data_IF_846930854217
#
_entry.id   IF_846930854217
#
_cell.length_a   1.000
_cell.length_b   1.000
_cell.length_c   1.000
_cell.angle_alpha   90.00
_cell.angle_beta   90.00
_cell.angle_gamma   90.00
#
_symmetry.space_group_name_H-M   'P 1'
#
loop_
_entity.id
_entity.type
_entity.pdbx_description
1 polymer ?
#
# COMPACT_ATOMS: atom_id res chain seq x y z
N UNK A 1 -10.37 -3.16 9.66
CA UNK A 1 -9.68 -2.63 9.86
C UNK A 1 -8.41 -3.39 11.08
N UNK A 2 -9.18 -3.93 11.69
CA UNK A 2 -7.79 -5.32 11.94
C UNK A 2 -7.53 -5.97 11.04
N UNK A 3 -8.09 -6.30 9.89
CA UNK A 3 -7.59 -7.10 8.95
C UNK A 3 -5.99 -6.76 8.03
N UNK A 4 -6.49 -5.60 8.18
CA UNK A 4 -5.30 -5.01 7.28
C UNK A 4 -3.98 -4.28 8.13
N UNK A 5 -4.04 -3.89 9.22
CA UNK A 5 -3.22 -4.25 10.31
C UNK A 5 -2.67 -5.38 10.80
N UNK A 6 -3.38 -5.92 11.44
CA UNK A 6 -2.92 -7.21 12.14
C UNK A 6 -2.37 -8.17 11.28
N UNK A 7 -3.13 -8.67 10.10
CA UNK A 7 -2.58 -9.60 9.27
C UNK A 7 -0.87 -9.27 8.90
N UNK A 8 -0.45 -8.44 8.27
CA UNK A 8 1.15 -7.79 7.75
C UNK A 8 1.93 -7.78 9.38
N UNK A 9 1.44 -8.01 10.30
CA UNK A 9 1.63 -7.61 11.70
C UNK A 9 2.41 -9.07 11.95
N UNK A 10 0.74 -9.99 12.43
CA UNK A 10 0.72 -11.57 12.63
C UNK A 10 1.32 -12.23 11.65
N UNK A 11 1.62 -12.10 10.38
CA UNK A 11 2.21 -12.73 9.00
C UNK A 11 3.83 -12.30 9.18
N UNK A 12 4.40 -11.64 8.96
CA UNK A 12 5.66 -10.77 9.07
C UNK A 12 6.03 -11.49 10.58
N UNK A 13 5.63 -11.49 11.88
CA UNK A 13 6.54 -11.67 12.46
C UNK A 13 6.52 -13.05 12.76
N UNK A 14 5.50 -13.72 12.46
CA UNK A 14 5.32 -15.69 12.40
C UNK A 14 6.78 -15.81 11.64
N UNK A 15 6.24 -15.46 10.52
CA UNK A 15 7.82 -15.62 9.89
C UNK A 15 9.12 -15.67 9.98
N UNK A 16 9.34 -14.47 10.78
CA UNK A 16 10.56 -13.92 11.20
C UNK A 16 11.19 -14.54 12.63
N UNK A 17 10.31 -15.40 13.12
CA UNK A 17 10.31 -15.85 14.27
C UNK A 17 10.75 -17.35 13.74
N UNK A 18 10.14 -17.67 12.90
CA UNK A 18 10.47 -19.26 12.79
C UNK A 18 11.58 -19.62 11.59
N UNK A 19 11.89 -18.55 11.24
CA UNK A 19 13.01 -18.33 10.28
C UNK A 19 14.73 -17.73 11.23
N UNK A 20 14.42 -16.61 12.13
CA UNK A 20 15.23 -16.19 13.17
C UNK A 20 15.35 -16.46 14.56
N UNK A 21 13.99 -17.11 15.18
CA UNK A 21 13.89 -16.99 16.42
C UNK A 21 13.58 -15.89 17.05
N UNK A 22 13.47 -14.72 16.34
CA UNK A 22 13.04 -13.17 16.99
C UNK A 22 12.24 -12.49 16.17
N UNK A 23 11.09 -11.82 17.01
CA UNK A 23 10.34 -11.25 16.71
C UNK A 23 10.25 -9.48 16.44
N UNK A 24 10.47 -9.01 15.16
CA UNK A 24 10.94 -7.51 14.71
C UNK A 24 9.72 -6.30 15.26
N UNK A 25 9.20 -6.59 16.49
CA UNK A 25 8.35 -5.80 16.90
C UNK A 25 8.09 -4.29 16.27
N UNK A 26 9.09 -3.92 16.54
CA UNK A 26 9.91 -1.94 16.42
C UNK A 26 9.69 -1.96 14.98
N UNK A 27 10.59 -2.48 14.14
CA UNK A 27 10.49 -2.45 12.81
C UNK A 27 8.72 -2.72 12.05
N UNK A 28 8.21 -3.29 12.01
CA UNK A 28 6.67 -3.73 12.31
C UNK A 28 5.93 -2.70 12.64
N UNK A 29 6.21 -2.31 13.55
CA UNK A 29 5.15 -1.21 14.12
C UNK A 29 5.58 0.53 13.74
N UNK A 30 7.22 0.40 13.13
CA UNK A 30 7.21 1.78 12.48
C UNK A 30 7.38 1.94 10.77
N UNK A 31 7.43 0.85 10.29
CA UNK A 31 7.38 0.45 8.54
C UNK A 31 5.23 0.49 8.88
N UNK A 32 4.87 0.18 9.78
CA UNK A 32 2.97 0.69 9.17
C UNK A 32 2.94 2.08 9.91
N UNK A 33 3.21 2.40 10.89
CA UNK A 33 3.18 3.96 10.96
C UNK A 33 3.68 5.05 9.76
N UNK A 34 4.99 4.54 9.59
CA UNK A 34 5.53 5.64 7.89
C UNK A 34 4.95 5.47 7.07
N UNK A 35 4.47 4.28 6.63
CA UNK A 35 3.34 4.15 6.08
C UNK A 35 1.87 5.02 5.99
N UNK A 36 1.39 5.29 7.13
CA UNK A 36 0.16 6.15 7.93
C UNK A 36 0.60 6.96 7.64
N UNK A 37 1.50 7.59 8.06
CA UNK A 37 2.13 9.34 7.91
C UNK A 37 2.16 9.63 6.26
N UNK A 38 2.83 8.91 5.48
CA UNK A 38 2.94 8.97 4.31
C UNK A 38 1.73 9.25 3.50
N UNK A 39 0.69 8.07 3.95
CA UNK A 39 -0.58 8.52 3.12
C UNK A 39 -1.29 9.33 3.98
N UNK A 40 -1.57 10.01 5.12
CA UNK A 40 -1.64 11.44 5.28
C UNK A 40 -1.58 12.32 4.32
N UNK A 41 -0.42 12.24 4.14
CA UNK A 41 0.37 13.11 3.54
C UNK A 41 -0.22 13.30 1.41
N UNK A 42 -0.40 12.17 1.16
CA UNK A 42 -0.39 11.49 0.06
C UNK A 42 -1.92 11.48 -0.69
N UNK A 43 -2.74 11.02 0.37
CA UNK A 43 -4.00 10.76 0.01
C UNK A 43 -4.97 11.11 1.03
N UNK A 44 -4.27 11.99 2.34
CA UNK A 44 -5.02 12.45 3.30
C UNK A 44 -5.10 13.88 3.08
N UNK A 45 -4.25 14.52 2.09
CA UNK A 45 -3.93 15.90 1.52
C UNK A 45 -3.85 15.77 0.49
N UNK A 46 -2.63 15.54 -0.22
CA UNK A 46 -2.38 16.02 -1.87
C UNK A 46 -3.74 15.42 -2.75
N UNK A 47 -3.97 14.09 -2.83
CA UNK A 47 -4.77 13.74 -3.55
C UNK A 47 -6.51 14.52 -3.57
N UNK A 48 -6.64 14.88 -2.41
CA UNK A 48 -7.97 15.70 -2.37
C UNK A 48 -7.78 16.76 -2.62
N UNK A 49 -6.50 17.89 -2.34
CA UNK A 49 -7.10 19.39 -3.18
C UNK A 49 -6.97 19.12 -4.74
N UNK A 50 -6.41 18.17 -5.33
CA UNK A 50 -6.35 17.59 -6.63
C UNK A 50 -7.44 17.21 -7.53
N UNK A 51 -8.79 16.96 -6.31
CA UNK A 51 -9.61 16.31 -7.00
C UNK A 51 -10.75 16.80 -8.13
N UNK A 52 -10.72 18.08 -8.02
CA UNK A 52 -11.04 18.70 -9.09
C UNK A 52 -10.84 18.67 -10.49
N UNK A 53 -9.41 17.47 -10.93
CA UNK A 53 -9.52 17.12 -11.86
C UNK A 53 -9.63 15.45 -12.50
N UNK A 54 -9.44 15.26 -13.60
CA UNK A 54 -10.01 13.82 -13.84
C UNK A 54 -9.33 13.02 -13.04
N UNK A 55 -9.63 11.80 -12.62
CA UNK A 55 -9.07 10.56 -11.81
C UNK A 55 -7.72 10.12 -12.21
N UNK A 56 -7.76 10.21 -13.76
CA UNK A 56 -6.25 10.04 -14.25
C UNK A 56 -5.33 10.90 -13.97
N UNK A 57 -5.51 12.12 -14.06
CA UNK A 57 -4.43 13.00 -13.94
C UNK A 57 -4.51 13.51 -12.59
N UNK A 58 -5.21 13.11 -11.50
CA UNK A 58 -4.80 13.21 -10.45
C UNK A 58 -3.96 12.00 -10.21
N UNK A 59 -3.95 11.20 -10.29
CA UNK A 59 -3.16 9.55 -10.27
C UNK A 59 -1.80 10.15 -10.80
N UNK A 60 -1.69 10.32 -12.06
CA UNK A 60 -0.01 10.33 -12.95
C UNK A 60 0.33 11.48 -11.84
N UNK A 61 -0.08 12.96 -11.51
CA UNK A 61 0.46 14.12 -10.67
C UNK A 61 0.59 13.52 -9.53
N UNK A 62 -0.50 12.82 -8.60
CA UNK A 62 -0.04 11.96 -7.29
C UNK A 62 1.36 11.18 -7.85
N UNK A 63 1.81 10.50 -8.65
CA UNK A 63 2.48 9.25 -8.95
C UNK A 63 3.73 10.17 -9.33
N UNK A 64 3.97 11.55 -10.06
CA UNK A 64 4.85 12.13 -10.27
C UNK A 64 5.50 12.84 -9.21
N UNK A 65 4.83 13.26 -8.08
CA UNK A 65 5.06 14.21 -6.65
C UNK A 65 5.36 12.75 -5.77
N UNK A 66 5.10 11.98 -6.06
CA UNK A 66 5.36 10.68 -5.10
C UNK A 66 6.75 10.16 -6.08
N UNK A 67 7.29 10.07 -7.21
CA UNK A 67 8.72 10.02 -7.76
C UNK A 67 9.44 10.90 -7.07
N UNK A 68 8.79 12.19 -7.19
CA UNK A 68 10.42 13.09 -6.88
C UNK A 68 10.44 13.30 -5.83
N UNK A 69 9.56 12.70 -4.71
CA UNK A 69 10.24 12.49 -3.42
C UNK A 69 10.88 11.15 -2.86
N UNK A 70 11.09 10.06 -3.71
CA UNK A 70 12.12 9.53 -3.82
C UNK A 70 13.57 10.00 -4.50
N UNK A 71 13.41 11.29 -4.94
CA UNK A 71 14.76 11.83 -5.21
C UNK A 71 15.54 11.55 -6.78
N UNK A 72 14.71 10.47 -7.33
CA UNK A 72 15.06 9.16 -8.17
C UNK A 72 15.30 10.05 -9.84
N UNK A 73 16.46 10.98 -9.68
CA UNK A 73 16.14 11.70 -10.94
C UNK A 73 17.00 11.18 -12.34
N UNK A 74 17.43 9.93 -12.40
CA UNK A 74 18.20 8.99 -13.21
C UNK A 74 16.65 8.89 -14.42
N UNK A 75 17.33 8.87 -15.63
CA UNK A 75 16.34 8.59 -16.45
C UNK A 75 16.94 7.52 -17.01
N UNK A 76 17.15 6.31 -16.37
CA UNK A 76 17.00 4.47 -16.77
C UNK A 76 15.75 3.89 -17.24
N UNK A 77 16.15 2.64 -17.16
CA UNK A 77 15.19 1.77 -17.38
C UNK A 77 14.62 1.34 -16.30
N UNK A 78 15.63 0.88 -14.74
CA UNK A 78 15.16 1.13 -13.98
C UNK A 78 14.11 1.69 -13.09
N UNK A 79 14.37 3.44 -13.15
CA UNK A 79 13.46 4.81 -13.12
C UNK A 79 12.39 4.60 -13.62
N UNK A 80 12.55 4.65 -14.74
CA UNK A 80 10.71 4.24 -15.91
C UNK A 80 10.00 3.42 -15.38
N UNK A 81 10.67 1.79 -14.66
CA UNK A 81 9.82 0.73 -14.23
C UNK A 81 9.42 0.98 -12.92
N UNK A 82 10.44 1.68 -11.76
CA UNK A 82 9.64 2.26 -10.48
C UNK A 82 8.69 3.35 -10.73
N UNK A 83 8.77 4.39 -12.01
CA UNK A 83 7.67 4.63 -11.88
C UNK A 83 6.40 4.58 -12.50
N UNK A 84 6.21 3.30 -13.22
CA UNK A 84 5.26 2.42 -13.66
C UNK A 84 4.48 2.15 -12.41
N UNK A 85 5.44 1.58 -11.40
CA UNK A 85 5.17 0.93 -10.09
C UNK A 85 4.44 1.76 -9.03
N UNK A 86 4.53 3.30 -9.27
CA UNK A 86 4.19 4.53 -8.63
C UNK A 86 2.85 4.57 -9.05
N UNK A 87 2.81 4.44 -10.63
CA UNK A 87 1.58 5.08 -10.91
C UNK A 87 0.59 4.02 -10.37
N UNK A 88 1.02 2.06 -10.74
CA UNK A 88 0.24 1.06 -10.36
C UNK A 88 -0.51 1.44 -8.75
N UNK A 89 0.89 1.68 -8.13
CA UNK A 89 0.66 2.07 -7.09
C UNK A 89 -0.70 2.91 -6.20
N UNK A 90 -0.64 3.82 -6.82
CA UNK A 90 -1.03 5.29 -7.18
C UNK A 90 -2.57 4.80 -7.43
N UNK A 91 -2.67 4.57 -8.48
CA UNK A 91 -4.30 3.42 -8.33
C UNK A 91 -4.64 2.46 -7.74
N UNK A 92 -3.79 1.18 -7.76
CA UNK A 92 -4.24 0.12 -6.91
C UNK A 92 -4.96 1.07 -5.16
N UNK A 93 -3.93 1.19 -4.43
CA UNK A 93 -4.08 2.06 -3.19
C UNK A 93 -5.39 3.02 -3.31
N UNK A 94 -5.37 3.93 -4.54
CA UNK A 94 -6.71 4.65 -4.59
C UNK A 94 -8.20 3.74 -4.42
N UNK A 95 -8.21 2.53 -4.55
CA UNK A 95 -9.20 1.67 -4.77
C UNK A 95 -9.40 0.65 -3.52
N UNK A 96 -8.46 1.11 -2.82
CA UNK A 96 -8.61 0.31 -1.56
C UNK A 96 -9.23 1.78 -0.97
N UNK A 97 -8.37 2.79 -1.09
CA UNK A 97 -9.40 4.12 0.02
C UNK A 97 -10.90 4.31 -0.60
N UNK A 98 -11.45 4.43 -1.69
CA UNK A 98 -13.05 4.47 -2.29
C UNK A 98 -13.27 3.24 -1.74
N UNK A 99 -12.87 2.18 -1.94
CA UNK A 99 -13.68 0.81 -1.11
C UNK A 99 -13.66 1.01 0.16
N UNK A 100 -13.07 1.33 0.88
CA UNK A 100 -12.94 1.26 2.42
C UNK A 100 -13.22 2.55 3.15
N UNK A 101 -12.75 3.99 2.52
CA UNK A 101 -12.83 5.08 3.32
C UNK A 101 -11.56 5.27 4.33
N UNK A 102 -10.70 4.37 4.55
CA UNK A 102 -9.92 4.35 5.91
C UNK A 102 -8.53 4.58 5.39
N UNK A 103 -7.75 5.46 6.22
CA UNK A 103 -6.25 5.94 5.91
C UNK A 103 -5.71 4.55 6.38
N UNK A 104 -6.22 3.79 7.79
CA UNK A 104 -5.55 2.63 8.18
C UNK A 104 -5.62 1.61 7.63
N UNK A 105 -6.46 1.41 6.64
CA UNK A 105 -6.52 -0.33 5.68
C UNK A 105 -5.18 0.25 4.47
N UNK A 106 -5.39 1.70 3.92
CA UNK A 106 -4.47 2.15 2.57
C UNK A 106 -3.42 2.37 2.95
N UNK A 107 -2.63 2.58 4.59
CA UNK A 107 -1.67 2.57 4.94
C UNK A 107 -0.58 1.08 4.84
N UNK A 108 -1.67 0.04 5.32
CA UNK A 108 -1.21 -1.22 5.10
C UNK A 108 -1.07 -1.60 3.99
N UNK A 109 -2.01 -1.37 2.55
CA UNK A 109 -1.60 -1.68 1.38
C UNK A 109 -0.20 -0.91 1.05
N UNK A 110 0.25 -0.07 1.03
CA UNK A 110 1.87 1.23 1.25
C UNK A 110 2.84 0.74 1.41
N UNK A 111 2.38 0.03 2.91
CA UNK A 111 3.50 -0.40 3.96
C UNK A 111 4.59 -1.89 3.55
N UNK A 112 3.90 -2.48 2.49
CA UNK A 112 4.92 -3.20 1.84
C UNK A 112 5.96 -3.01 1.48
N UNK A 113 6.33 -2.33 0.61
CA UNK A 113 7.21 -1.73 0.47
C UNK A 113 8.45 -1.36 0.87
N UNK A 114 8.00 -0.95 1.95
CA UNK A 114 8.32 -0.52 3.04
C UNK A 114 9.32 -2.07 3.62
N UNK A 115 8.35 -2.52 3.95
CA UNK A 115 8.57 -3.67 4.31
C UNK A 115 9.88 -4.09 3.87
N UNK A 116 9.88 -4.43 2.33
CA UNK A 116 10.55 -5.24 1.88
C UNK A 116 11.29 -4.22 0.39
N UNK A 117 12.67 -3.83 0.93
CA UNK A 117 13.24 -2.93 0.24
C UNK A 117 13.96 -3.90 -0.88
N UNK A 118 13.76 -4.87 -1.60
CA UNK A 118 14.39 -6.03 -1.77
C UNK A 118 13.17 -7.43 -1.97
N UNK A 119 12.73 -7.92 -3.22
CA UNK A 119 11.59 -9.04 -3.21
C UNK A 119 12.70 -10.31 -3.26
N UNK A 120 12.49 -11.13 -2.80
CA UNK A 120 13.11 -12.69 -2.91
C UNK A 120 12.06 -13.57 -2.65
N UNK A 121 12.20 -14.73 -2.55
CA UNK A 121 11.36 -16.41 -2.61
C UNK A 121 10.26 -15.71 -1.95
N UNK A 122 10.98 -15.26 -0.32
CA UNK A 122 9.90 -15.29 0.61
C UNK A 122 9.33 -14.01 0.67
N UNK A 123 9.62 -13.09 1.02
CA UNK A 123 9.23 -11.78 0.79
C UNK A 123 8.01 -11.30 -0.38
N UNK A 124 8.33 -12.05 -1.53
CA UNK A 124 7.72 -12.77 -2.90
C UNK A 124 6.17 -12.94 -2.18
N UNK A 125 6.23 -13.98 -1.65
CA UNK A 125 5.20 -14.98 -1.00
C UNK A 125 4.67 -14.62 0.18
N UNK A 126 4.91 -13.93 1.21
CA UNK A 126 4.39 -13.04 2.19
C UNK A 126 3.83 -11.32 1.07
N UNK A 127 4.45 -11.29 0.34
CA UNK A 127 3.51 -10.15 -0.48
C UNK A 127 2.20 -11.25 -1.13
N UNK A 128 2.73 -11.67 -2.22
CA UNK A 128 1.25 -12.22 -2.47
C UNK A 128 0.47 -12.83 -1.48
N UNK A 129 0.49 -13.27 -0.64
CA UNK A 129 -0.65 -13.75 0.28
C UNK A 129 -1.18 -12.66 1.12
N UNK A 130 -0.49 -11.33 1.46
CA UNK A 130 -0.92 -10.29 1.69
C UNK A 130 -1.98 -9.80 0.58
N UNK A 131 -1.59 -9.46 -0.83
CA UNK A 131 -2.16 -8.82 -1.81
C UNK A 131 -3.81 -9.48 -1.98
N UNK A 132 -3.44 -11.06 -1.73
CA UNK A 132 -4.26 -11.86 -2.34
C UNK A 132 -5.57 -11.66 -1.29
N UNK A 133 -5.35 -11.64 -0.23
CA UNK A 133 -6.36 -11.68 1.05
C UNK A 133 -7.32 -10.25 1.12
N UNK A 134 -6.49 -9.13 1.11
CA UNK A 134 -6.66 -8.09 1.14
C UNK A 134 -7.75 -7.43 -0.37
N UNK A 135 -7.12 -7.83 -1.60
CA UNK A 135 -7.93 -7.93 -2.53
C UNK A 135 -9.65 -8.64 -2.17
N UNK A 136 -9.23 -10.15 -2.19
CA UNK A 136 -10.31 -10.60 -1.55
C UNK A 136 -11.43 -10.04 -0.66
N UNK A 137 -10.96 -9.72 -0.15
CA UNK A 137 -11.55 -8.40 1.22
C UNK A 137 -12.26 -7.87 0.69
N UNK A 138 -11.74 -6.87 -0.32
CA UNK A 138 -12.23 -5.30 -1.42
C UNK A 138 -13.52 -6.36 -1.85
N UNK A 139 -13.40 -7.39 -2.69
CA UNK A 139 -14.13 -7.82 -3.39
C UNK A 139 -15.36 -8.06 -2.56
N UNK A 140 -15.43 -8.99 -1.34
CA UNK A 140 -16.30 -9.37 -0.93
C UNK A 140 -17.41 -8.07 -0.20
N UNK A 141 -16.24 -7.29 0.13
CA UNK A 141 -16.76 -6.08 0.74
C UNK A 141 -17.98 -5.64 -0.16
N UNK A 142 -17.05 -4.90 -1.24
CA UNK A 142 -18.13 -4.56 -2.56
C UNK A 142 -19.40 -5.02 -2.62
N UNK A 143 -19.15 -6.62 -2.89
CA UNK A 143 -20.67 -7.46 -2.80
C UNK A 143 -21.75 -7.28 -2.16
N UNK A 144 -21.16 -7.15 -0.72
CA UNK A 144 -21.90 -6.98 0.22
C UNK A 144 -22.88 -5.74 0.50
N UNK A 145 -22.05 -4.54 0.16
CA UNK A 145 -22.23 -3.17 0.29
C UNK A 145 -23.58 -3.17 -1.06
N UNK A 146 -23.66 -4.26 -1.93
CA UNK A 146 -24.51 -3.55 -3.22
C UNK A 146 -25.39 -4.57 -2.87
N UNK A 147 -25.51 -5.53 -2.35
CA UNK A 147 -26.71 -6.49 -1.37
C UNK A 147 -27.40 -5.79 -0.73
N UNK A 148 -26.83 -4.86 -0.32
CA UNK A 148 -27.69 -4.39 1.22
C UNK A 148 -28.15 -3.38 0.66
N UNK A 149 -28.15 -2.58 -0.29
CA UNK A 149 -29.09 -1.44 -1.13
C UNK A 149 -29.85 -2.14 -2.47
N UNK A 150 -29.99 -3.56 -2.08
CA UNK A 150 -31.29 -4.44 -3.17
C UNK A 150 -32.46 -4.54 -2.14
#
# INVERSE_FOLDING_TARGET
MALYWALPVVLISAVSYLVKGTIPYLAVFSVLVYGLLEEIGWRGFIYQEFKALKPLHNILLLSVLWFLWHLNFDFTPIQVSFFVILVLGSWGIGKVADTTGSLVAISAFHSPNNFFPGINAKSGAILAILLAVWVISLVVRKKNYQAAKR
#
